data_IF_468578520245
#
_entry.id   IF_468578520245
#
_cell.length_a   1.000
_cell.length_b   1.000
_cell.length_c   1.000
_cell.angle_alpha   90.00
_cell.angle_beta   90.00
_cell.angle_gamma   90.00
#
_symmetry.space_group_name_H-M   'P 1'
#
loop_
_entity.id
_entity.type
_entity.pdbx_description
1 polymer ?
#
# COMPACT_ATOMS: atom_id res chain seq x y z
N UNK A 1 -8.87 8.06 9.50
CA UNK A 1 -9.34 7.07 8.23
C UNK A 1 -9.17 5.38 9.24
N UNK A 2 -9.64 5.30 10.20
CA UNK A 2 -9.81 3.62 10.56
C UNK A 2 -10.34 2.53 9.90
N UNK A 3 -11.81 2.86 9.60
CA UNK A 3 -12.79 2.05 9.11
C UNK A 3 -12.36 1.27 7.71
N UNK A 4 -11.89 2.59 6.51
CA UNK A 4 -11.22 2.57 4.96
C UNK A 4 -10.18 1.30 5.40
N UNK A 5 -9.16 1.49 6.19
CA UNK A 5 -8.11 0.57 6.37
C UNK A 5 -8.22 -0.28 6.99
N UNK A 6 -9.35 -0.96 7.93
CA UNK A 6 -9.59 -1.93 8.63
C UNK A 6 -9.43 -3.40 7.46
N UNK A 7 -8.29 -4.20 7.76
CA UNK A 7 -8.26 -5.62 6.91
C UNK A 7 -7.11 -5.32 5.60
N UNK A 8 -6.98 -4.31 5.79
CA UNK A 8 -6.28 -3.69 4.09
C UNK A 8 -4.93 -4.20 4.06
N UNK A 9 -4.30 -4.47 4.84
CA UNK A 9 -3.34 -5.79 4.53
C UNK A 9 -3.48 -6.76 3.81
N UNK A 10 -4.46 -7.36 3.65
CA UNK A 10 -4.84 -8.14 2.71
C UNK A 10 -5.44 -8.03 1.75
N UNK A 11 -5.42 -7.08 1.05
CA UNK A 11 -5.83 -6.60 0.05
C UNK A 11 -5.17 -6.67 -1.73
N UNK A 12 -5.74 -7.15 -2.56
CA UNK A 12 -5.01 -6.83 -4.17
C UNK A 12 -5.44 -5.64 -4.39
N UNK A 13 -4.65 -5.44 -4.99
CA UNK A 13 -5.30 -3.20 -5.42
C UNK A 13 -4.58 -3.58 -6.87
N UNK A 14 -5.64 -3.76 -7.60
CA UNK A 14 -5.83 -3.05 -9.31
C UNK A 14 -5.46 -2.07 -9.23
N UNK A 15 -5.17 -1.01 -10.77
CA UNK A 15 -4.80 -0.09 -11.12
C UNK A 15 -6.25 0.86 -10.89
N UNK A 16 -7.73 0.80 -11.03
CA UNK A 16 -9.15 1.07 -11.01
C UNK A 16 -8.82 0.76 -9.48
N UNK A 17 -9.22 0.27 -8.30
CA UNK A 17 -9.46 0.35 -7.09
C UNK A 17 -8.66 1.52 -6.46
N UNK A 18 -7.07 1.10 -6.80
CA UNK A 18 -5.70 2.35 -6.40
C UNK A 18 -6.55 3.90 -6.94
N UNK A 19 -6.95 3.73 -7.93
CA UNK A 19 -7.79 5.31 -8.33
C UNK A 19 -8.83 5.96 -7.51
N UNK A 20 -9.62 4.69 -7.64
CA UNK A 20 -10.88 4.52 -6.70
C UNK A 20 -10.55 5.42 -5.39
N UNK A 21 -9.63 4.59 -4.59
CA UNK A 21 -8.96 5.16 -3.31
C UNK A 21 -8.61 6.40 -3.40
N UNK A 22 -7.88 7.44 -4.04
CA UNK A 22 -7.41 8.27 -4.13
C UNK A 22 -8.36 9.04 -4.40
N UNK A 23 -9.29 8.93 -5.17
CA UNK A 23 -10.39 10.01 -5.46
C UNK A 23 -11.18 10.15 -4.31
N UNK A 24 -11.63 8.84 -3.71
CA UNK A 24 -12.38 8.84 -2.18
C UNK A 24 -11.31 9.80 -1.20
N UNK A 25 -10.23 9.81 -1.24
CA UNK A 25 -9.02 10.64 -0.33
C UNK A 25 -9.42 12.33 -0.64
N UNK A 26 -9.15 12.22 -1.76
CA UNK A 26 -8.93 13.86 -2.27
C UNK A 26 -10.66 14.26 -1.99
N UNK A 27 -11.50 13.73 -2.29
CA UNK A 27 -13.09 14.07 -2.18
C UNK A 27 -13.25 14.32 -0.26
N UNK A 28 -13.14 13.47 0.50
CA UNK A 28 -12.77 13.82 1.82
C UNK A 28 -12.32 14.73 2.28
N UNK A 29 -10.67 15.31 2.11
CA UNK A 29 -9.93 15.91 2.02
C UNK A 29 -10.38 16.95 1.44
N UNK A 30 -10.96 17.36 0.57
CA UNK A 30 -11.97 18.67 0.34
C UNK A 30 -13.06 19.40 0.65
N UNK A 31 -13.46 18.32 1.20
CA UNK A 31 -14.57 18.55 1.99
C UNK A 31 -14.24 19.02 3.78
N UNK A 32 -13.12 18.44 4.23
CA UNK A 32 -12.64 18.93 5.10
C UNK A 32 -11.51 19.86 5.54
N UNK A 33 -10.59 20.35 4.14
CA UNK A 33 -10.31 21.56 4.17
C UNK A 33 -10.98 22.66 3.52
N UNK A 34 -12.40 22.22 3.04
CA UNK A 34 -13.26 23.21 2.66
C UNK A 34 -12.43 24.40 1.12
N UNK A 35 -12.90 25.01 0.15
CA UNK A 35 -12.26 25.80 -0.57
C UNK A 35 -11.54 26.81 -0.04
N UNK A 36 -10.63 27.26 -0.75
CA UNK A 36 -9.71 28.78 -0.60
C UNK A 36 -9.69 30.24 -1.68
N UNK A 37 -9.72 30.86 -1.07
CA UNK A 37 -10.04 32.17 -1.30
C UNK A 37 -8.89 32.80 -2.26
N UNK A 38 -8.59 33.15 -3.56
CA UNK A 38 -7.48 32.96 -4.19
C UNK A 38 -8.11 34.60 -5.05
N UNK A 39 -7.63 35.60 -4.92
CA UNK A 39 -7.59 37.01 -5.78
C UNK A 39 -8.84 37.69 -5.40
N UNK A 40 -9.85 37.34 -4.19
CA UNK A 40 -11.20 37.67 -4.09
C UNK A 40 -12.48 36.35 -4.21
N UNK A 41 -11.89 35.45 -5.04
CA UNK A 41 -12.75 34.22 -5.54
C UNK A 41 -12.70 32.86 -5.08
N UNK A 42 -13.58 32.49 -4.58
CA UNK A 42 -13.56 31.17 -3.94
C UNK A 42 -13.35 29.55 -5.11
N UNK A 43 -12.66 29.27 -4.83
CA UNK A 43 -11.98 28.08 -5.46
C UNK A 43 -11.97 26.56 -4.95
N UNK A 44 -12.31 25.82 -5.45
CA UNK A 44 -11.75 24.26 -5.13
C UNK A 44 -9.96 24.10 -4.92
N UNK A 45 -9.81 23.24 -4.06
CA UNK A 45 -8.22 23.19 -4.19
C UNK A 45 -7.49 22.17 -5.09
N UNK A 46 -6.76 22.89 -5.44
CA UNK A 46 -5.52 21.55 -6.41
C UNK A 46 -5.04 20.31 -5.45
N UNK A 47 -4.69 19.44 -6.21
CA UNK A 47 -4.08 18.22 -5.51
C UNK A 47 -3.09 18.10 -4.93
N UNK A 48 -2.02 19.12 -5.14
CA UNK A 48 -0.89 19.87 -4.73
C UNK A 48 -0.80 20.74 -3.35
N UNK A 49 -2.21 21.49 -2.97
CA UNK A 49 -2.48 21.73 -2.58
C UNK A 49 -2.50 20.65 -0.75
N UNK A 50 -3.69 20.52 -1.53
CA UNK A 50 -4.26 18.88 -0.36
C UNK A 50 -3.21 18.33 0.27
N UNK A 51 -2.21 17.80 -0.53
CA UNK A 51 -1.01 17.05 0.25
C UNK A 51 -0.32 18.01 0.76
N UNK A 52 0.20 19.64 0.60
CA UNK A 52 0.97 20.17 1.40
C UNK A 52 0.21 20.45 2.77
N UNK A 53 -1.39 20.68 2.91
CA UNK A 53 -2.32 20.68 4.03
C UNK A 53 -2.04 19.16 5.03
N UNK A 54 -2.54 18.19 4.71
CA UNK A 54 -2.70 17.41 4.99
C UNK A 54 -1.12 16.59 5.31
N UNK A 55 -0.08 16.57 5.05
CA UNK A 55 1.10 15.83 5.97
C UNK A 55 1.43 14.37 5.99
N UNK A 56 0.11 13.72 5.75
CA UNK A 56 -0.01 12.39 6.30
C UNK A 56 0.04 11.69 5.08
N UNK A 57 0.65 10.49 5.61
CA UNK A 57 0.41 9.48 4.18
C UNK A 57 -0.89 8.76 3.33
N UNK A 58 -0.55 8.99 2.19
CA UNK A 58 -1.67 9.03 1.07
C UNK A 58 -2.82 7.74 1.84
N UNK A 59 -3.80 7.04 1.44
CA UNK A 59 -4.57 6.11 1.99
C UNK A 59 -3.73 4.81 1.28
N UNK A 60 -3.19 5.32 -0.04
CA UNK A 60 -2.56 3.77 -0.97
C UNK A 60 -1.09 3.70 -0.82
N UNK A 61 -0.57 4.32 0.69
CA UNK A 61 1.01 4.45 1.10
C UNK A 61 0.19 3.46 2.07
N UNK A 62 -0.10 3.74 3.02
CA UNK A 62 -0.88 2.80 4.65
C UNK A 62 -1.43 1.83 4.31
N UNK A 63 -2.00 1.31 3.06
CA UNK A 63 -2.18 0.25 2.64
C UNK A 63 -1.18 -0.73 2.14
N UNK A 64 0.06 -0.20 1.45
CA UNK A 64 0.91 -0.65 1.11
C UNK A 64 1.58 -1.17 2.41
N UNK A 65 2.07 -0.18 3.28
CA UNK A 65 2.87 -0.45 4.67
C UNK A 65 1.79 -1.49 5.64
N UNK A 66 1.09 -1.26 5.17
CA UNK A 66 0.07 -2.75 6.23
C UNK A 66 0.10 -3.65 5.35
N UNK A 67 0.40 -4.29 4.38
CA UNK A 67 0.54 -5.39 3.15
C UNK A 67 1.95 -5.73 3.72
N UNK A 68 3.03 -4.56 3.55
CA UNK A 68 4.28 -4.84 3.87
C UNK A 68 4.28 -5.17 5.45
N UNK A 69 4.12 -4.63 6.53
CA UNK A 69 4.10 -5.00 8.04
C UNK A 69 3.35 -6.59 8.46
N UNK A 70 1.84 -7.10 7.47
CA UNK A 70 1.77 -8.52 7.61
C UNK A 70 2.48 -9.12 6.82
N UNK A 71 3.23 -9.35 5.64
CA UNK A 71 4.46 -9.91 5.68
C UNK A 71 5.40 -10.04 5.92
N UNK A 72 5.74 -9.22 6.73
CA UNK A 72 6.80 -9.70 7.98
C UNK A 72 6.12 -10.17 9.10
N UNK A 73 5.51 -9.69 9.38
CA UNK A 73 4.85 -10.88 10.23
C UNK A 73 4.63 -11.89 10.01
N UNK A 74 4.35 -12.77 9.06
CA UNK A 74 3.84 -14.00 8.32
C UNK A 74 5.63 -14.62 8.22
N UNK A 75 6.50 -14.12 7.48
CA UNK A 75 7.77 -14.66 7.56
C UNK A 75 8.95 -14.71 9.01
N UNK A 76 8.25 -13.84 9.71
CA UNK A 76 8.73 -14.25 11.14
C UNK A 76 8.16 -15.29 12.38
N UNK A 77 7.17 -15.77 11.46
CA UNK A 77 6.36 -16.35 12.64
C UNK A 77 6.78 -18.32 12.25
N UNK A 78 6.39 -19.43 13.06
CA UNK A 78 7.34 -20.16 13.21
C UNK A 78 6.86 -21.02 11.76
N UNK A 79 7.90 -21.79 11.35
CA UNK A 79 7.67 -22.54 9.73
C UNK A 79 6.48 -23.01 9.77
N UNK A 80 6.43 -24.45 11.22
CA UNK A 80 4.71 -24.74 10.97
C UNK A 80 3.47 -24.22 11.02
N UNK A 81 3.46 -22.56 11.29
CA UNK A 81 2.56 -21.81 11.38
C UNK A 81 1.50 -21.85 9.89
N UNK A 82 0.43 -22.48 9.74
CA UNK A 82 -0.27 -22.68 8.87
C UNK A 82 -0.59 -21.29 7.53
N UNK A 83 -0.57 -20.22 8.01
CA UNK A 83 -0.41 -18.90 7.73
C UNK A 83 0.75 -18.75 6.63
N UNK A 84 2.21 -19.05 7.63
CA UNK A 84 3.02 -19.01 6.61
C UNK A 84 2.97 -20.11 5.41
N UNK A 85 2.60 -21.52 5.88
CA UNK A 85 2.56 -22.59 4.72
C UNK A 85 2.09 -22.08 3.61
N UNK A 86 0.62 -21.89 4.01
CA UNK A 86 -0.24 -21.44 3.11
C UNK A 86 0.35 -19.96 1.80
N UNK A 87 0.65 -18.81 2.57
CA UNK A 87 1.27 -17.85 1.62
C UNK A 87 2.53 -18.01 0.75
N UNK A 88 3.26 -18.80 0.69
CA UNK A 88 4.70 -19.28 0.35
C UNK A 88 4.41 -20.53 -0.47
N UNK A 89 3.58 -21.45 -0.30
CA UNK A 89 2.84 -22.58 -0.62
C UNK A 89 2.98 -22.29 -2.16
N UNK A 90 3.79 -23.06 -3.50
CA UNK A 90 3.11 -22.58 -5.06
C UNK A 90 2.87 -23.72 -4.77
N UNK A 91 1.30 -23.18 -5.54
CA UNK A 91 0.21 -24.46 -5.98
C UNK A 91 0.68 -25.28 -7.27
N UNK A 92 1.39 -26.16 -7.01
CA UNK A 92 1.85 -26.89 -8.75
C UNK A 92 0.58 -26.90 -9.46
N UNK A 93 0.77 -26.11 -10.91
CA UNK A 93 0.02 -25.87 -11.73
C UNK A 93 0.13 -24.98 -12.98
N UNK A 94 -0.44 -24.46 -13.89
CA UNK A 94 -0.58 -23.46 -15.02
C UNK A 94 -1.71 -22.65 -14.24
N UNK A 95 -1.53 -21.32 -14.84
CA UNK A 95 -2.36 -20.55 -14.53
C UNK A 95 -3.02 -20.40 -15.71
N UNK A 96 -3.91 -19.64 -16.08
CA UNK A 96 -5.28 -19.15 -17.09
C UNK A 96 -4.27 -18.33 -18.21
N UNK A 97 -4.24 -18.07 -18.97
CA UNK A 97 -3.51 -17.75 -20.53
C UNK A 97 -4.42 -16.23 -20.41
N UNK A 98 -4.18 -15.10 -20.66
CA UNK A 98 -4.64 -13.64 -20.78
C UNK A 98 -4.34 -13.10 -19.31
N UNK A 99 -5.22 -12.32 -18.59
CA UNK A 99 -5.25 -11.37 -17.71
C UNK A 99 -5.02 -12.04 -16.39
N UNK A 100 -5.26 -13.01 -15.62
CA UNK A 100 -5.37 -14.25 -14.58
C UNK A 100 -5.18 -13.12 -13.44
N UNK A 101 -6.64 -12.87 -12.43
CA UNK A 101 -6.38 -12.15 -11.16
C UNK A 101 -5.38 -12.31 -10.38
N UNK A 102 -5.03 -10.64 -9.86
CA UNK A 102 -3.64 -10.34 -9.43
C UNK A 102 -3.92 -11.19 -7.48
N UNK A 103 -2.64 -11.66 -7.38
CA UNK A 103 -2.28 -12.37 -6.47
C UNK A 103 -1.67 -11.26 -5.14
N UNK A 104 -2.40 -11.76 -3.63
CA UNK A 104 -1.56 -11.31 -2.79
C UNK A 104 0.21 -10.86 -2.90
N UNK A 105 0.75 -12.21 -3.11
CA UNK A 105 2.00 -11.85 -3.18
C UNK A 105 2.31 -11.08 -4.88
N UNK A 106 1.61 -11.44 -5.62
CA UNK A 106 2.38 -10.36 -7.09
C UNK A 106 2.57 -8.91 -6.47
N UNK A 107 1.14 -8.44 -5.48
CA UNK A 107 1.30 -7.01 -5.26
C UNK A 107 2.02 -7.61 -4.52
N UNK A 108 2.70 -7.79 -2.95
CA UNK A 108 3.83 -7.61 -2.23
C UNK A 108 5.07 -7.46 -2.95
N UNK A 109 4.93 -8.79 -4.16
CA UNK A 109 6.68 -8.29 -4.89
C UNK A 109 6.38 -7.04 -5.64
N UNK A 110 5.48 -6.31 -6.07
CA UNK A 110 5.79 -5.15 -6.56
C UNK A 110 5.68 -4.19 -5.73
N UNK A 111 5.36 -4.20 -4.70
CA UNK A 111 5.89 -2.99 -3.63
C UNK A 111 6.76 -3.14 -2.89
N UNK A 112 7.51 -4.20 -2.82
CA UNK A 112 9.04 -4.76 -2.68
C UNK A 112 10.09 -3.80 -3.68
N UNK A 113 9.65 -3.78 -5.20
CA UNK A 113 10.33 -3.67 -5.79
C UNK A 113 10.13 -2.01 -6.21
N UNK A 114 9.32 -1.26 -5.71
CA UNK A 114 8.74 0.01 -5.59
C UNK A 114 9.63 0.49 -4.47
N UNK A 115 10.04 -0.38 -3.68
CA UNK A 115 10.53 0.73 -2.81
C UNK A 115 12.41 -0.36 -2.43
N UNK A 116 12.66 -0.93 -3.97
CA UNK A 116 13.97 -1.35 -4.04
C UNK A 116 14.17 -2.04 -3.10
N UNK A 117 14.04 -2.85 -2.52
CA UNK A 117 14.00 -4.19 -1.35
C UNK A 117 14.87 -5.07 -1.98
N UNK A 118 15.85 -5.51 -2.16
CA UNK A 118 16.57 -6.91 -2.09
C UNK A 118 16.48 -7.77 -1.39
N UNK A 119 16.31 -8.99 -1.27
CA UNK A 119 16.61 -10.20 -0.30
C UNK A 119 15.65 -9.67 1.29
N UNK A 120 14.59 -9.50 0.74
CA UNK A 120 14.19 -9.18 1.63
C UNK A 120 13.66 -10.09 2.38
N UNK A 121 13.69 -11.23 3.17
CA UNK A 121 13.56 -12.06 3.39
C UNK A 121 14.42 -12.33 4.93
N UNK A 122 15.84 -11.38 4.00
CA UNK A 122 16.88 -11.66 5.51
C UNK A 122 16.63 -10.26 6.07
N UNK A 123 16.15 -9.26 5.61
CA UNK A 123 16.14 -7.83 5.83
C UNK A 123 14.59 -8.32 6.79
N UNK A 124 13.94 -9.16 6.71
CA UNK A 124 12.11 -9.37 7.36
C UNK A 124 12.61 -10.35 8.34
N UNK A 125 13.83 -10.52 8.63
CA UNK A 125 14.36 -11.80 9.82
C UNK A 125 14.27 -10.62 11.37
N UNK A 126 14.61 -9.76 10.70
CA UNK A 126 14.96 -8.34 12.18
C UNK A 126 13.48 -7.22 12.15
N UNK A 127 12.63 -7.83 13.22
CA UNK A 127 11.40 -6.56 13.07
C UNK A 127 12.11 -5.49 13.12
N UNK A 128 13.02 -4.48 13.50
CA UNK A 128 13.45 -3.51 13.47
C UNK A 128 13.99 -2.81 12.05
N UNK A 129 15.01 -3.91 11.46
CA UNK A 129 15.06 -3.74 10.31
C UNK A 129 14.63 -3.61 8.74
N UNK A 130 13.27 -4.64 9.22
CA UNK A 130 11.84 -4.23 8.67
C UNK A 130 10.91 -3.02 8.43
N UNK A 131 10.33 -3.13 10.01
CA UNK A 131 10.02 -2.01 10.30
C UNK A 131 10.76 -0.27 9.66
N UNK A 132 11.92 -0.40 9.69
CA UNK A 132 12.75 0.84 9.27
C UNK A 132 12.45 0.71 7.77
N UNK A 133 12.93 -0.13 7.45
CA UNK A 133 13.35 -0.55 5.86
C UNK A 133 12.49 -0.47 4.68
N UNK A 134 10.99 -1.14 5.21
CA UNK A 134 9.86 -1.56 4.42
C UNK A 134 8.62 -0.47 4.69
N UNK A 135 8.05 -1.05 6.35
CA UNK A 135 6.82 -0.35 7.03
C UNK A 135 6.57 1.11 6.72
N UNK A 136 7.90 1.86 7.84
CA UNK A 136 8.04 3.26 7.08
C UNK A 136 8.14 3.79 5.75
N UNK A 137 9.17 3.16 5.04
CA UNK A 137 9.59 3.45 3.72
C UNK A 137 8.23 3.74 2.94
N UNK A 138 7.25 2.87 3.33
CA UNK A 138 6.38 2.37 2.07
C UNK A 138 5.49 3.86 2.58
N UNK A 139 5.48 4.59 3.27
CA UNK A 139 4.26 5.39 4.12
C UNK A 139 4.89 6.80 3.38
N UNK A 140 6.41 6.61 3.14
CA UNK A 140 6.97 7.87 2.42
C UNK A 140 6.88 8.02 1.05
N UNK A 141 7.21 6.39 0.32
CA UNK A 141 7.35 6.25 -1.04
C UNK A 141 6.18 6.59 -2.21
N UNK A 142 6.24 8.12 -2.47
CA UNK A 142 5.54 8.36 -3.98
C UNK A 142 5.54 8.31 -5.18
N UNK A 143 6.27 6.97 -5.19
CA UNK A 143 6.00 6.32 -6.74
C UNK A 143 5.08 5.54 -7.12
N UNK A 144 4.37 6.38 -7.70
CA UNK A 144 3.31 5.79 -8.35
C UNK A 144 4.05 4.06 -8.99
N UNK A 145 2.70 3.19 -8.49
CA UNK A 145 2.91 2.11 -9.08
C UNK A 145 2.96 2.01 -10.47
N UNK A 146 4.27 1.78 -11.35
CA UNK A 146 4.50 1.77 -12.79
C UNK A 146 3.99 0.39 -12.84
N UNK A 147 3.07 -0.03 -12.74
CA UNK A 147 2.27 -1.46 -13.35
C UNK A 147 2.57 -1.49 -15.19
#
# INVERSE_FOLDING_TARGET
MPVLLYASETWTLNLETIRALETFERKALRTIFGPVKDQGCWRTRYNFELYRLYKEPQVTQVIRSNRLRWLGHIWRSPENNQTRAYTFKNPMGSRTRGRPPTRWIDDVENDLKTLNIKNWQRVAAYRWNWRKRAVEAAKTCNRLLRL
#
